data_IF_924101269094
#
_entry.id   IF_924101269094
#
_cell.length_a   1.000
_cell.length_b   1.000
_cell.length_c   1.000
_cell.angle_alpha   90.00
_cell.angle_beta   90.00
_cell.angle_gamma   90.00
#
_symmetry.space_group_name_H-M   'P 1'
#
loop_
_entity.id
_entity.type
_entity.pdbx_description
1 polymer ?
#
# COMPACT_ATOMS: atom_id res chain seq x y z
N UNK A 1 -10.57 -5.96 7.57
CA UNK A 1 -10.01 -5.09 7.09
C UNK A 1 -9.22 -4.24 7.57
N UNK A 2 -8.98 -3.97 8.84
CA UNK A 2 -7.58 -3.48 9.55
C UNK A 2 -6.20 -4.04 9.56
N UNK A 3 -6.23 -5.21 9.83
CA UNK A 3 -5.37 -5.85 9.48
C UNK A 3 -4.84 -6.20 8.69
N UNK A 4 -5.46 -6.15 6.85
CA UNK A 4 -5.65 -6.29 5.31
C UNK A 4 -4.17 -4.54 5.09
N UNK A 5 -5.24 -3.57 5.79
CA UNK A 5 -4.68 -2.17 5.24
C UNK A 5 -3.35 -2.24 5.98
N UNK A 6 -3.17 -2.63 6.87
CA UNK A 6 -1.80 -2.32 8.15
C UNK A 6 -0.55 -3.15 7.16
N UNK A 7 -1.12 -4.42 6.96
CA UNK A 7 0.26 -4.93 5.89
C UNK A 7 0.32 -4.40 4.24
N UNK A 8 -0.52 -3.66 3.66
CA UNK A 8 -0.36 -2.88 2.67
C UNK A 8 0.28 -1.80 2.98
N UNK A 9 -0.05 -1.12 4.41
CA UNK A 9 0.65 -0.09 4.22
C UNK A 9 1.97 0.12 4.78
N UNK A 10 2.21 -1.53 5.47
CA UNK A 10 4.04 -1.57 5.48
C UNK A 10 4.61 -1.93 3.83
N UNK A 11 3.51 -2.83 3.19
CA UNK A 11 4.25 -3.03 2.20
C UNK A 11 4.44 -1.48 1.00
N UNK A 12 4.00 -0.94 1.41
CA UNK A 12 3.82 0.49 0.11
C UNK A 12 5.24 0.91 0.51
N UNK A 13 5.47 0.98 1.86
CA UNK A 13 6.45 1.73 2.72
C UNK A 13 7.94 0.76 2.38
N UNK A 14 8.03 -0.19 2.09
CA UNK A 14 8.91 -1.02 1.79
C UNK A 14 9.59 -0.59 0.34
N UNK A 15 8.35 -0.79 -0.48
CA UNK A 15 8.39 -0.24 -1.99
C UNK A 15 9.47 0.81 -2.02
N UNK A 16 9.00 2.03 -0.60
CA UNK A 16 9.35 3.45 -0.62
C UNK A 16 10.64 3.41 -0.44
N UNK A 17 11.07 2.68 0.04
CA UNK A 17 12.61 2.82 1.35
C UNK A 17 13.92 1.68 0.29
N UNK A 18 13.01 0.96 -0.93
CA UNK A 18 13.37 0.38 -2.20
C UNK A 18 13.77 1.36 -3.23
N UNK A 19 13.24 2.34 -3.41
CA UNK A 19 13.23 3.17 -4.65
C UNK A 19 12.07 2.36 -5.60
N UNK A 20 11.68 1.84 -5.12
CA UNK A 20 10.16 1.19 -6.22
C UNK A 20 8.94 1.97 -5.94
N UNK A 21 8.98 3.29 -6.59
CA UNK A 21 7.90 3.87 -6.67
C UNK A 21 6.66 3.52 -7.40
N UNK A 22 6.73 3.10 -8.68
CA UNK A 22 5.49 2.27 -9.28
C UNK A 22 4.66 1.08 -8.20
N UNK A 23 5.53 0.74 -7.49
CA UNK A 23 4.49 -0.29 -7.21
C UNK A 23 4.73 -0.19 -5.32
N UNK A 24 4.87 0.96 -5.14
CA UNK A 24 4.19 1.64 -3.98
C UNK A 24 3.07 2.87 -4.17
N UNK A 25 3.08 3.13 -5.11
CA UNK A 25 2.24 3.82 -6.24
C UNK A 25 0.63 2.99 -6.18
N UNK A 26 0.73 1.78 -6.81
CA UNK A 26 -0.31 0.49 -6.89
C UNK A 26 -0.36 0.40 -5.66
N UNK A 27 0.10 -0.15 -4.55
CA UNK A 27 -0.54 -0.37 -3.22
C UNK A 27 -0.83 0.62 -2.44
N UNK A 28 -1.06 1.92 -2.80
CA UNK A 28 -1.53 3.28 -2.34
C UNK A 28 -2.70 3.19 -2.95
N UNK A 29 -2.69 2.67 -4.42
CA UNK A 29 -4.26 3.16 -5.10
C UNK A 29 -4.94 1.56 -4.31
N UNK A 30 -4.37 0.35 -4.27
CA UNK A 30 -5.28 -0.63 -3.60
C UNK A 30 -5.61 -0.33 -2.04
N UNK A 31 -5.01 0.41 -1.01
CA UNK A 31 -5.76 0.59 0.14
C UNK A 31 -6.57 1.92 0.43
N UNK A 32 -6.74 2.37 -1.28
CA UNK A 32 -7.61 3.79 -1.06
C UNK A 32 -9.05 3.05 -1.55
N UNK A 33 -9.07 2.19 -2.65
CA UNK A 33 -10.02 1.20 -3.03
C UNK A 33 -10.82 0.39 -1.22
N UNK A 34 -9.70 -0.10 -0.55
CA UNK A 34 -10.34 -0.66 0.60
C UNK A 34 -11.08 -0.10 1.39
N UNK A 35 -10.76 1.19 1.87
CA UNK A 35 -11.27 2.14 2.13
C UNK A 35 -12.73 3.11 1.66
N UNK A 36 -12.29 2.72 0.37
CA UNK A 36 -13.95 3.15 -0.51
C UNK A 36 -15.09 2.38 -0.44
N UNK A 37 -15.07 0.87 -0.38
CA UNK A 37 -15.93 0.07 -0.39
C UNK A 37 -16.35 -0.22 1.22
#
# INVERSE_FOLDING_TARGET
>A
LAKELKTLEKQMYQFAEELKFEQAADVRNQIKALKQG
#
